data_IF_491107803030
#
_entry.id   IF_491107803030
#
_cell.length_a   1.000
_cell.length_b   1.000
_cell.length_c   1.000
_cell.angle_alpha   90.00
_cell.angle_beta   90.00
_cell.angle_gamma   90.00
#
_symmetry.space_group_name_H-M   'P 1'
#
loop_
_entity.id
_entity.type
_entity.pdbx_description
1 polymer ?
#
# COMPACT_ATOMS: atom_id res chain seq x y z
N UNK A 1 19.97 -9.90 -32.15
CA UNK A 1 19.57 -8.54 -32.42
C UNK A 1 21.51 -7.75 -32.41
N UNK A 2 21.79 -6.75 -32.67
CA UNK A 2 22.99 -6.00 -32.74
C UNK A 2 23.38 -6.14 -31.09
N UNK A 3 22.52 -5.93 -29.99
CA UNK A 3 22.90 -6.28 -28.89
C UNK A 3 23.59 -7.79 -28.27
N UNK A 4 22.49 -8.65 -28.51
CA UNK A 4 22.82 -10.14 -28.70
C UNK A 4 24.36 -10.16 -29.04
N UNK A 5 24.31 -9.86 -30.28
CA UNK A 5 26.28 -10.12 -30.90
C UNK A 5 27.14 -8.96 -30.46
N UNK A 6 27.17 -7.83 -29.43
CA UNK A 6 27.95 -7.50 -28.88
C UNK A 6 27.70 -7.94 -27.29
N UNK A 7 27.08 -8.67 -26.52
CA UNK A 7 27.28 -9.51 -25.15
C UNK A 7 27.63 -10.65 -25.82
N UNK A 8 27.20 -11.33 -26.51
CA UNK A 8 28.55 -12.61 -27.18
C UNK A 8 29.86 -12.36 -27.17
N UNK A 9 30.47 -11.45 -27.88
CA UNK A 9 31.31 -10.96 -28.41
C UNK A 9 32.37 -10.69 -27.35
N UNK A 10 32.01 -9.84 -26.19
CA UNK A 10 32.43 -9.32 -25.05
C UNK A 10 31.75 -10.00 -24.08
N UNK A 11 31.65 -10.97 -23.81
CA UNK A 11 30.88 -11.75 -22.68
C UNK A 11 30.52 -10.74 -21.82
N UNK A 12 29.54 -9.94 -21.91
CA UNK A 12 28.93 -8.98 -21.43
C UNK A 12 27.17 -8.76 -21.16
N UNK A 13 26.57 -8.23 -20.59
CA UNK A 13 25.16 -8.22 -20.23
C UNK A 13 24.73 -6.57 -20.52
N UNK A 14 24.02 -6.36 -21.44
CA UNK A 14 23.00 -5.02 -21.85
C UNK A 14 22.08 -5.14 -21.28
N UNK A 15 21.90 -4.47 -19.88
CA UNK A 15 20.62 -3.74 -19.25
C UNK A 15 19.61 -3.30 -20.81
N UNK A 16 18.36 -3.87 -20.93
CA UNK A 16 17.54 -3.29 -21.66
C UNK A 16 16.31 -3.09 -21.00
N UNK A 17 16.42 -1.73 -21.16
CA UNK A 17 15.32 -0.96 -20.29
C UNK A 17 14.03 -0.92 -21.71
N UNK A 18 13.05 -1.53 -21.36
CA UNK A 18 12.42 -2.14 -22.58
C UNK A 18 11.52 -0.44 -23.38
N UNK A 19 11.46 0.67 -22.42
CA UNK A 19 10.87 1.59 -22.65
C UNK A 19 11.73 2.85 -23.17
N UNK A 20 13.29 2.72 -23.07
CA UNK A 20 14.19 3.43 -23.69
C UNK A 20 14.41 2.61 -25.04
N UNK A 21 14.27 1.82 -24.64
CA UNK A 21 14.64 0.64 -26.59
C UNK A 21 13.58 1.26 -27.46
N UNK A 22 12.70 0.98 -27.10
CA UNK A 22 11.41 1.46 -27.82
C UNK A 22 11.29 2.92 -28.57
N UNK A 23 11.87 3.73 -27.19
CA UNK A 23 12.16 5.24 -27.72
C UNK A 23 13.81 5.19 -28.84
N UNK A 24 14.53 4.26 -28.22
CA UNK A 24 15.64 4.30 -29.26
C UNK A 24 15.34 3.92 -30.85
N UNK A 25 14.75 2.79 -30.93
CA UNK A 25 13.54 2.12 -32.11
C UNK A 25 12.74 2.85 -32.48
N UNK A 26 11.94 4.14 -32.09
CA UNK A 26 11.12 4.79 -33.00
C UNK A 26 12.09 5.66 -33.33
N UNK A 27 12.96 6.27 -33.04
CA UNK A 27 13.91 7.61 -33.20
C UNK A 27 14.93 7.41 -34.52
N UNK A 28 15.44 5.76 -34.69
CA UNK A 28 16.21 5.28 -35.36
C UNK A 28 16.26 4.96 -36.95
N UNK A 29 16.37 5.29 -37.97
CA UNK A 29 15.66 4.30 -39.41
C UNK A 29 17.03 3.08 -39.58
N UNK A 30 18.30 3.35 -39.09
CA UNK A 30 19.45 2.36 -39.61
C UNK A 30 20.92 2.35 -38.46
N UNK A 31 19.49 1.30 -36.94
CA UNK A 31 20.06 1.18 -35.91
C UNK A 31 21.05 0.46 -35.67
N UNK A 32 22.16 0.46 -35.24
CA UNK A 32 23.61 0.06 -34.89
C UNK A 32 23.85 0.60 -33.83
N UNK A 33 23.88 -0.47 -33.08
CA UNK A 33 24.84 -0.87 -31.64
C UNK A 33 26.48 -0.52 -31.44
N UNK A 34 26.93 0.02 -30.82
CA UNK A 34 28.27 0.54 -30.56
C UNK A 34 28.29 0.50 -29.23
N UNK A 35 29.48 -0.03 -28.74
CA UNK A 35 30.15 0.16 -27.23
C UNK A 35 30.93 1.00 -27.31
N UNK A 36 30.92 2.14 -26.32
CA UNK A 36 32.13 2.76 -25.68
C UNK A 36 32.08 2.70 -24.15
N UNK A 37 33.19 3.29 -24.19
CA UNK A 37 33.40 3.14 -22.63
C UNK A 37 33.63 4.18 -21.87
N UNK A 38 33.76 4.81 -20.59
CA UNK A 38 33.63 6.07 -20.16
C UNK A 38 34.98 5.70 -18.61
N UNK A 39 35.79 6.80 -18.26
CA UNK A 39 36.93 6.28 -17.35
C UNK A 39 36.38 5.57 -16.22
N UNK A 40 37.57 4.78 -15.89
CA UNK A 40 37.46 3.40 -14.45
C UNK A 40 37.19 4.68 -13.25
N UNK A 41 37.72 5.66 -13.25
CA UNK A 41 37.56 6.64 -11.63
C UNK A 41 35.67 7.12 -11.49
N UNK A 42 35.14 7.06 -12.45
CA UNK A 42 33.79 7.44 -12.27
C UNK A 42 32.61 6.07 -11.66
N UNK A 43 33.78 4.78 -11.80
CA UNK A 43 33.36 3.18 -10.76
C UNK A 43 33.01 3.96 -9.52
N UNK A 44 33.32 4.60 -9.04
CA UNK A 44 33.68 5.08 -7.12
C UNK A 44 31.88 5.76 -6.89
N UNK A 45 31.04 6.01 -8.40
CA UNK A 45 29.79 6.51 -7.85
C UNK A 45 29.08 5.47 -7.67
N UNK A 46 27.94 5.37 -6.97
CA UNK A 46 26.99 4.43 -6.83
C UNK A 46 26.17 4.14 -8.30
N UNK A 47 26.11 2.91 -8.40
CA UNK A 47 26.02 2.01 -9.92
C UNK A 47 24.49 2.89 -10.66
N UNK A 48 23.80 3.12 -9.81
CA UNK A 48 22.66 3.65 -10.34
C UNK A 48 22.56 5.68 -10.37
N UNK A 49 23.34 6.23 -10.15
CA UNK A 49 24.00 7.55 -10.50
C UNK A 49 24.98 7.33 -12.13
N UNK A 50 25.14 6.15 -12.06
CA UNK A 50 26.45 6.39 -13.36
C UNK A 50 24.90 5.99 -14.36
N UNK A 51 23.87 4.47 -14.00
CA UNK A 51 23.15 4.29 -14.87
C UNK A 51 21.85 5.53 -15.29
N UNK A 52 21.33 6.02 -14.29
CA UNK A 52 20.75 7.56 -14.54
C UNK A 52 21.42 8.46 -15.10
N UNK A 53 22.25 9.01 -15.59
CA UNK A 53 23.31 9.92 -15.89
C UNK A 53 23.34 9.04 -17.46
N UNK A 54 23.02 8.17 -17.67
CA UNK A 54 22.95 7.33 -19.07
C UNK A 54 22.29 7.48 -20.13
N UNK A 55 21.08 6.63 -19.03
CA UNK A 55 19.56 6.89 -19.54
C UNK A 55 19.05 8.24 -19.71
N UNK A 56 18.56 8.63 -18.54
CA UNK A 56 17.96 10.20 -18.92
C UNK A 56 18.42 11.26 -19.67
N UNK A 57 20.06 11.16 -19.50
CA UNK A 57 20.57 12.61 -20.51
C UNK A 57 20.84 11.90 -21.70
N UNK A 58 21.55 10.68 -22.01
CA UNK A 58 21.98 10.62 -23.56
C UNK A 58 21.67 9.29 -23.84
N UNK A 59 20.42 8.20 -23.20
CA UNK A 59 19.80 6.97 -24.01
C UNK A 59 20.71 6.08 -24.40
N UNK A 60 21.72 5.96 -23.34
CA UNK A 60 22.84 5.36 -23.40
C UNK A 60 22.10 3.79 -22.59
N UNK A 61 22.31 2.79 -22.91
CA UNK A 61 22.35 1.41 -22.36
C UNK A 61 23.68 0.96 -21.27
N UNK A 62 23.60 0.62 -20.10
CA UNK A 62 24.15 0.52 -19.46
C UNK A 62 24.97 -0.81 -19.57
N UNK A 63 26.20 -1.11 -18.98
CA UNK A 63 26.89 -2.98 -19.61
C UNK A 63 27.41 -3.33 -18.22
N UNK A 64 26.55 -4.83 -18.15
CA UNK A 64 27.61 -5.18 -17.00
C UNK A 64 28.40 -6.30 -16.92
N UNK A 65 29.32 -7.01 -16.07
CA UNK A 65 29.74 -8.26 -16.57
C UNK A 65 29.91 -8.57 -14.90
N UNK A 66 29.74 -10.03 -15.11
CA UNK A 66 29.13 -10.90 -13.82
C UNK A 66 28.64 -10.20 -12.95
N UNK A 67 27.31 -9.34 -13.04
CA UNK A 67 26.31 -8.75 -12.94
C UNK A 67 26.62 -7.90 -11.90
N UNK A 68 27.76 -7.16 -12.46
CA UNK A 68 28.61 -5.87 -11.94
C UNK A 68 28.96 -4.96 -13.22
N UNK A 69 28.08 -3.60 -12.90
CA UNK A 69 28.01 -2.15 -13.70
C UNK A 69 29.84 -2.51 -13.92
N UNK A 70 29.80 -2.17 -15.51
CA UNK A 70 31.27 -1.76 -15.73
C UNK A 70 31.56 -0.37 -16.37
N UNK A 71 32.97 -0.19 -16.84
CA UNK A 71 32.95 1.51 -17.25
C UNK A 71 32.77 1.17 -18.77
N UNK A 72 31.00 0.90 -19.22
CA UNK A 72 31.11 0.40 -20.72
C UNK A 72 29.79 0.60 -20.88
N UNK A 73 29.09 1.43 -22.02
CA UNK A 73 27.38 1.55 -21.95
C UNK A 73 27.69 1.25 -23.57
N UNK A 74 26.24 1.15 -24.09
CA UNK A 74 25.73 0.86 -25.48
C UNK A 74 25.42 2.17 -25.37
N UNK A 75 25.76 2.40 -27.08
CA UNK A 75 24.73 3.50 -28.08
C UNK A 75 24.32 2.68 -28.95
N UNK A 76 23.06 3.28 -29.24
CA UNK A 76 22.78 2.89 -30.62
C UNK A 76 22.77 4.29 -31.72
N UNK A 77 23.67 3.97 -32.54
CA UNK A 77 23.78 4.93 -33.97
C UNK A 77 22.48 5.26 -35.04
N UNK A 78 22.29 5.78 -35.34
CA UNK A 78 21.84 6.09 -36.71
C UNK A 78 22.87 6.58 -38.10
N UNK A 79 23.72 6.54 -37.78
CA UNK A 79 24.82 7.18 -38.98
C UNK A 79 25.10 6.05 -39.61
N UNK A 80 25.13 6.18 -41.02
CA UNK A 80 25.81 5.88 -42.13
C UNK A 80 27.31 4.97 -42.62
N UNK A 81 27.39 4.30 -41.60
CA UNK A 81 29.33 4.69 -42.03
C UNK A 81 29.73 3.02 -41.58
N UNK A 82 30.75 2.51 -41.96
CA UNK A 82 31.43 1.44 -42.16
C UNK A 82 32.98 1.69 -40.57
N UNK A 83 32.45 2.87 -40.49
CA UNK A 83 33.59 3.27 -39.59
C UNK A 83 33.25 3.87 -38.22
N UNK A 84 32.52 3.95 -37.14
CA UNK A 84 31.86 4.49 -36.02
C UNK A 84 32.99 5.08 -34.82
N UNK A 85 34.66 4.80 -35.33
CA UNK A 85 35.18 5.80 -34.38
C UNK A 85 35.12 6.73 -33.34
N UNK A 86 34.72 7.66 -34.93
CA UNK A 86 33.97 9.32 -34.34
C UNK A 86 33.35 9.42 -33.86
N UNK A 87 32.05 8.24 -33.45
CA UNK A 87 30.63 8.34 -33.13
C UNK A 87 30.83 7.85 -31.86
N UNK A 88 31.84 7.01 -31.63
CA UNK A 88 32.10 6.29 -30.01
C UNK A 88 32.93 7.64 -29.00
N UNK A 89 34.41 8.15 -29.68
CA UNK A 89 34.81 8.98 -29.20
C UNK A 89 33.55 10.49 -28.94
N UNK A 90 32.99 10.68 -29.48
CA UNK A 90 32.20 11.81 -29.68
C UNK A 90 31.14 11.90 -28.49
N UNK A 91 30.31 10.20 -28.00
CA UNK A 91 29.59 10.06 -27.07
C UNK A 91 30.34 9.84 -25.80
N UNK A 92 31.87 9.05 -26.00
CA UNK A 92 32.79 9.00 -25.04
C UNK A 92 33.19 10.45 -24.27
N UNK A 93 32.98 11.92 -25.18
CA UNK A 93 33.59 13.04 -24.61
C UNK A 93 32.17 13.75 -24.23
N UNK A 94 30.88 13.16 -24.28
CA UNK A 94 29.82 13.73 -23.79
C UNK A 94 29.28 13.25 -22.74
N UNK A 95 29.48 11.95 -22.16
CA UNK A 95 29.39 11.19 -21.20
C UNK A 95 29.92 11.36 -20.36
N UNK A 96 31.40 11.95 -20.50
CA UNK A 96 32.58 12.10 -19.17
C UNK A 96 32.22 13.65 -18.49
N UNK A 97 31.95 14.54 -19.13
CA UNK A 97 31.39 15.77 -18.17
C UNK A 97 30.51 15.59 -17.24
N UNK A 98 29.45 14.89 -17.42
CA UNK A 98 27.89 14.36 -16.58
C UNK A 98 28.82 13.53 -15.51
N UNK A 99 29.54 12.83 -16.10
CA UNK A 99 29.48 11.66 -14.91
C UNK A 99 30.76 12.50 -13.95
N UNK A 100 31.92 13.64 -14.96
CA UNK A 100 32.52 14.40 -13.95
C UNK A 100 31.38 15.08 -12.91
N UNK A 101 30.55 15.65 -13.25
CA UNK A 101 29.92 16.42 -12.52
C UNK A 101 28.92 15.64 -11.25
N UNK A 102 28.67 14.60 -11.55
CA UNK A 102 28.18 13.97 -10.52
C UNK A 102 28.84 13.39 -9.63
N UNK A 103 30.60 12.33 -10.00
CA UNK A 103 31.29 12.19 -8.82
C UNK A 103 32.25 14.29 -8.40
N UNK A 104 32.00 15.26 -8.76
CA UNK A 104 32.27 16.11 -7.54
C UNK A 104 31.23 16.54 -6.70
N UNK A 105 30.09 16.40 -7.56
CA UNK A 105 28.83 16.34 -6.61
C UNK A 105 28.82 15.39 -5.05
N UNK A 106 28.99 13.60 -5.26
CA UNK A 106 28.94 13.20 -4.33
C UNK A 106 30.13 13.30 -3.50
N UNK A 107 31.59 13.51 -4.26
CA UNK A 107 32.54 13.59 -2.93
C UNK A 107 32.21 15.13 -2.10
N UNK A 108 31.60 16.10 -3.03
CA UNK A 108 31.06 16.73 -2.24
C UNK A 108 30.26 16.85 -0.55
N UNK A 109 29.00 16.16 -1.35
CA UNK A 109 28.25 15.88 -0.23
C UNK A 109 28.99 14.27 0.66
N UNK A 110 29.82 13.54 0.34
CA UNK A 110 30.17 12.83 1.18
C UNK A 110 31.64 13.81 2.51
N UNK A 111 32.00 14.97 1.88
CA UNK A 111 32.74 15.79 3.09
C UNK A 111 31.97 16.57 4.07
N UNK A 112 30.70 17.02 3.54
CA UNK A 112 29.84 17.38 4.48
C UNK A 112 29.11 16.50 5.26
N UNK A 113 29.01 15.23 4.88
CA UNK A 113 28.26 14.05 5.76
C UNK A 113 26.70 14.10 5.75
N UNK A 114 26.37 12.95 6.13
CA UNK A 114 24.82 13.05 6.42
C UNK A 114 23.98 14.16 7.55
N UNK A 115 23.46 14.88 7.13
CA UNK A 115 22.54 15.82 8.04
C UNK A 115 21.12 16.11 7.45
N UNK A 116 20.42 16.73 8.48
CA UNK A 116 19.22 17.36 8.52
C UNK A 116 19.54 19.07 8.39
N UNK A 117 20.47 19.50 8.61
CA UNK A 117 20.93 21.11 8.41
C UNK A 117 20.59 21.37 7.23
N UNK A 118 19.67 22.93 7.76
CA UNK A 118 18.89 23.56 6.62
C UNK A 118 17.35 22.80 6.02
N UNK A 119 17.01 21.70 6.48
CA UNK A 119 15.50 21.32 6.38
C UNK A 119 14.57 22.26 6.77
N UNK A 120 15.30 22.98 8.29
CA UNK A 120 14.28 24.02 8.75
C UNK A 120 14.01 25.36 7.77
N UNK A 121 14.96 25.74 7.13
CA UNK A 121 14.36 25.98 5.77
C UNK A 121 13.33 26.29 4.66
N UNK A 122 13.34 24.72 4.25
CA UNK A 122 12.45 24.43 3.22
C UNK A 122 11.04 23.72 3.72
N UNK A 123 10.43 24.55 3.05
CA UNK A 123 9.00 24.52 3.10
C UNK A 123 8.56 23.22 2.73
N UNK A 124 7.65 22.76 3.56
CA UNK A 124 7.30 21.62 2.97
C UNK A 124 5.75 21.56 2.26
N UNK A 125 5.03 22.57 3.06
CA UNK A 125 3.53 22.75 2.77
C UNK A 125 2.94 24.26 3.46
N UNK A 126 2.42 25.00 3.17
CA UNK A 126 1.78 26.33 3.65
C UNK A 126 0.67 25.96 4.67
N UNK A 127 1.05 26.39 5.94
CA UNK A 127 -0.26 25.25 7.32
C UNK A 127 0.60 23.81 8.19
N UNK A 128 1.51 23.81 7.24
CA UNK A 128 2.31 22.10 7.54
C UNK A 128 3.76 22.67 7.96
N UNK A 129 4.49 23.62 7.84
CA UNK A 129 5.68 24.36 8.19
C UNK A 129 6.58 23.67 7.26
N UNK A 130 7.59 23.05 7.40
CA UNK A 130 9.31 23.01 7.66
C UNK A 130 9.33 21.23 7.02
N UNK A 131 10.16 21.10 5.98
CA UNK A 131 10.68 19.61 6.42
C UNK A 131 11.02 18.78 7.32
N UNK A 132 12.08 19.94 8.31
CA UNK A 132 12.21 19.82 9.65
C UNK A 132 11.02 19.41 10.48
N UNK A 133 9.77 20.42 10.52
CA UNK A 133 8.42 19.88 11.65
C UNK A 133 7.55 18.92 10.55
N UNK A 134 7.97 18.56 9.62
CA UNK A 134 7.44 16.84 8.94
C UNK A 134 8.25 15.99 9.57
N UNK A 135 9.38 15.96 9.47
CA UNK A 135 10.49 15.02 10.69
C UNK A 135 9.97 14.41 11.68
N UNK A 136 9.77 15.77 13.11
CA UNK A 136 9.23 15.52 13.87
C UNK A 136 7.76 14.92 13.57
N UNK A 137 6.89 15.69 12.72
CA UNK A 137 5.32 14.64 13.08
C UNK A 137 5.31 13.04 12.73
N UNK A 138 6.37 12.92 11.80
CA UNK A 138 6.89 11.62 11.33
C UNK A 138 7.38 10.39 12.25
N UNK A 139 8.67 10.96 13.07
CA UNK A 139 9.06 10.57 14.35
C UNK A 139 7.65 10.05 15.12
N UNK A 140 7.10 11.12 16.07
CA UNK A 140 5.57 10.83 16.72
C UNK A 140 4.94 9.69 15.90
N UNK A 141 4.55 9.94 14.78
CA UNK A 141 3.74 8.84 14.48
C UNK A 141 4.15 7.52 13.92
N UNK A 142 5.98 7.35 13.65
CA UNK A 142 6.20 5.79 13.51
C UNK A 142 6.20 5.56 15.16
N UNK A 143 6.81 6.41 16.20
CA UNK A 143 6.72 5.54 17.54
C UNK A 143 5.30 5.24 17.99
N UNK A 144 3.92 5.91 17.28
CA UNK A 144 3.29 5.30 17.66
C UNK A 144 2.99 3.87 17.26
N UNK A 145 3.18 4.13 15.75
CA UNK A 145 3.18 2.53 15.22
C UNK A 145 3.83 1.75 15.94
N UNK A 146 5.39 1.71 16.01
CA UNK A 146 6.20 0.79 16.92
C UNK A 146 5.90 0.69 18.01
N UNK A 147 5.28 1.52 19.13
CA UNK A 147 4.64 0.44 20.39
C UNK A 147 3.30 -0.58 20.34
N UNK A 148 2.46 -0.03 18.71
CA UNK A 148 1.10 -0.69 18.60
C UNK A 148 2.07 -2.20 17.77
N UNK A 149 3.09 -2.01 16.87
CA UNK A 149 3.10 -3.52 16.28
C UNK A 149 4.68 -4.22 16.80
N UNK A 150 5.36 -3.33 17.57
CA UNK A 150 6.22 -3.79 18.32
C UNK A 150 7.38 -4.95 17.76
N UNK A 151 8.18 -3.99 16.29
CA UNK A 151 8.74 -5.25 15.38
C UNK A 151 9.47 -5.85 16.03
N UNK A 152 9.90 -6.85 15.84
CA UNK A 152 10.69 -7.84 16.86
C UNK A 152 12.60 -7.64 16.19
N UNK A 153 13.10 -7.31 17.20
CA UNK A 153 14.43 -7.05 16.24
C UNK A 153 14.84 -5.61 15.72
N UNK A 154 14.62 -4.89 16.09
CA UNK A 154 14.64 -3.57 16.08
C UNK A 154 14.71 -2.85 17.24
N UNK A 155 15.27 -2.16 17.53
CA UNK A 155 14.97 -0.72 18.96
C UNK A 155 14.12 0.56 18.43
N UNK A 156 13.88 1.22 19.44
CA UNK A 156 12.82 2.64 19.39
C UNK A 156 14.19 3.47 18.94
N UNK A 157 15.17 3.41 19.83
CA UNK A 157 16.56 4.07 18.87
C UNK A 157 16.93 3.75 17.72
N UNK A 158 17.28 2.76 16.97
CA UNK A 158 17.27 2.58 15.96
C UNK A 158 16.09 3.33 14.77
N UNK A 159 14.97 3.19 15.24
CA UNK A 159 13.70 3.29 14.17
C UNK A 159 13.93 5.30 14.53
N UNK A 160 14.13 5.95 15.63
CA UNK A 160 14.18 6.98 15.90
C UNK A 160 15.37 7.83 15.21
N UNK A 161 16.02 7.34 14.93
CA UNK A 161 17.53 7.33 14.50
C UNK A 161 16.68 7.06 12.84
N UNK A 162 16.17 6.39 12.14
CA UNK A 162 16.33 6.12 10.51
C UNK A 162 15.40 7.60 10.23
N UNK A 163 14.19 7.74 11.22
CA UNK A 163 13.37 8.64 10.89
C UNK A 163 13.90 10.06 10.96
N UNK A 164 14.77 10.45 11.74
CA UNK A 164 15.41 11.51 11.84
C UNK A 164 16.71 11.93 10.82
N UNK A 165 16.95 10.93 10.18
CA UNK A 165 18.08 11.19 9.35
C UNK A 165 17.56 10.81 7.51
N UNK A 166 16.13 10.19 7.39
CA UNK A 166 15.32 10.08 6.52
C UNK A 166 15.32 10.94 5.23
N UNK A 167 15.24 12.10 5.42
CA UNK A 167 15.49 13.24 4.50
C UNK A 167 16.45 14.23 4.59
N UNK A 168 17.49 13.83 5.51
CA UNK A 168 18.92 14.75 5.45
C UNK A 168 19.49 14.70 3.75
N UNK A 169 19.06 13.33 2.51
CA UNK A 169 19.57 13.39 1.65
C UNK A 169 19.35 14.80 0.85
N UNK A 170 17.87 14.96 1.10
CA UNK A 170 17.34 16.44 0.55
C UNK A 170 17.95 17.77 0.57
N UNK A 171 19.57 17.42 1.10
CA UNK A 171 20.35 18.95 1.26
C UNK A 171 21.39 18.21 0.36
N UNK A 172 21.51 17.61 -0.55
CA UNK A 172 22.44 16.81 -1.17
C UNK A 172 22.73 17.47 -2.72
N UNK A 173 24.20 17.64 -3.09
CA UNK A 173 24.22 18.30 -4.71
C UNK A 173 23.65 17.28 -5.27
N UNK A 174 23.56 16.13 -5.07
CA UNK A 174 23.19 14.65 -5.82
C UNK A 174 21.71 15.06 -6.07
N UNK A 175 21.06 15.21 -4.76
CA UNK A 175 19.61 14.77 -4.92
C UNK A 175 18.97 16.30 -5.36
N UNK A 176 20.22 17.02 -5.61
CA UNK A 176 19.30 18.13 -6.12
C UNK A 176 19.34 18.52 -7.86
N UNK A 177 20.68 17.51 -8.10
CA UNK A 177 20.61 17.12 -10.15
C UNK A 177 19.75 16.31 -10.07
N UNK A 178 19.38 15.15 -9.16
CA UNK A 178 18.91 13.59 -9.52
C UNK A 178 17.51 14.06 -8.39
N UNK A 179 16.36 14.52 -8.49
CA UNK A 179 15.92 14.23 -7.44
C UNK A 179 14.80 12.55 -7.16
N UNK A 180 14.99 11.67 -8.68
CA UNK A 180 14.62 10.73 -8.20
C UNK A 180 15.24 9.92 -7.77
N UNK A 181 16.80 9.98 -7.33
CA UNK A 181 17.24 9.15 -6.36
C UNK A 181 17.85 9.37 -4.83
N UNK A 182 16.46 10.58 -4.36
CA UNK A 182 16.22 10.76 -2.86
C UNK A 182 15.84 9.29 -2.04
N UNK A 183 16.40 9.11 -1.31
CA UNK A 183 15.77 7.85 -0.18
C UNK A 183 17.21 7.10 -0.59
N UNK A 184 17.58 6.65 -2.10
CA UNK A 184 18.73 6.14 -2.02
C UNK A 184 20.40 6.44 -2.17
N UNK A 185 20.46 7.70 -2.10
CA UNK A 185 21.52 8.30 -2.01
C UNK A 185 21.58 8.63 -0.51
N UNK A 186 20.43 9.02 0.28
CA UNK A 186 20.86 8.64 1.97
C UNK A 186 20.73 7.44 2.24
N UNK A 187 20.30 6.50 1.75
CA UNK A 187 21.32 4.69 1.52
C UNK A 187 22.71 4.90 1.97
N UNK A 188 23.17 5.19 0.88
CA UNK A 188 24.28 5.22 0.59
C UNK A 188 25.32 6.42 1.66
N UNK A 189 24.48 7.80 1.95
CA UNK A 189 25.40 8.35 2.93
C UNK A 189 25.33 8.28 4.00
N UNK A 190 24.32 7.10 4.47
CA UNK A 190 24.32 6.50 6.02
C UNK A 190 25.30 5.46 6.00
N UNK A 191 25.32 4.98 5.12
CA UNK A 191 26.52 3.54 4.56
C UNK A 191 28.00 4.28 5.08
N UNK A 192 28.53 5.04 4.41
CA UNK A 192 29.29 6.07 4.87
C UNK A 192 30.14 6.27 5.84
N UNK A 193 27.99 7.49 6.51
CA UNK A 193 28.96 7.91 7.96
C UNK A 193 28.58 6.57 9.26
N UNK A 194 28.51 4.99 8.80
CA UNK A 194 28.64 4.24 10.03
C UNK A 194 27.45 4.11 10.27
N UNK A 195 26.41 4.21 9.68
CA UNK A 195 25.01 3.86 10.17
C UNK A 195 24.72 2.42 9.55
N UNK A 196 23.91 1.76 11.27
CA UNK A 196 23.48 0.63 10.57
C UNK A 196 22.90 0.34 9.57
N UNK A 197 22.75 -1.05 9.33
CA UNK A 197 22.44 -1.54 7.89
C UNK A 197 20.67 -1.19 7.82
N UNK A 198 19.94 -1.41 9.45
CA UNK A 198 18.80 -0.93 9.86
C UNK A 198 18.37 0.08 9.04
N UNK A 199 19.61 1.24 9.70
CA UNK A 199 18.78 2.38 9.54
C UNK A 199 19.09 3.04 7.95
N UNK A 200 20.33 2.38 7.50
CA UNK A 200 20.56 2.57 5.64
C UNK A 200 19.29 2.20 5.31
N UNK A 201 19.02 0.96 5.39
CA UNK A 201 17.59 0.43 4.53
C UNK A 201 16.36 0.86 4.67
N UNK A 202 16.12 2.00 5.69
CA UNK A 202 15.03 2.00 6.61
C UNK A 202 14.73 3.78 5.57
N UNK A 203 15.91 3.93 5.56
CA UNK A 203 16.17 5.71 4.92
C UNK A 203 15.76 5.35 3.19
N UNK A 204 16.63 4.54 2.58
CA UNK A 204 16.39 4.05 1.23
C UNK A 204 14.84 3.64 1.14
N UNK A 205 13.60 3.17 2.04
CA UNK A 205 12.71 2.80 1.50
C UNK A 205 11.58 3.49 2.13
N UNK A 206 11.76 4.21 2.69
CA UNK A 206 10.92 5.38 3.37
C UNK A 206 9.71 5.67 2.58
N UNK A 207 10.19 6.23 1.02
CA UNK A 207 8.95 6.26 0.32
C UNK A 207 8.41 5.28 -0.61
N UNK A 208 8.71 3.72 -0.38
CA UNK A 208 8.06 3.02 -0.96
C UNK A 208 6.81 2.47 -0.16
N UNK A 209 5.60 1.79 -1.12
CA UNK A 209 5.77 1.59 -2.28
C UNK A 209 5.48 2.94 -2.74
N UNK A 210 6.00 3.47 -4.15
CA UNK A 210 5.66 4.53 -5.11
C UNK A 210 4.99 4.55 -6.03
N UNK A 211 4.17 3.44 -6.20
CA UNK A 211 3.07 2.92 -6.93
C UNK A 211 2.82 1.35 -6.79
N UNK A 212 1.27 1.41 -8.38
CA UNK A 212 0.89 -0.10 -7.83
C UNK A 212 2.09 -1.84 -7.62
N UNK A 213 3.17 -1.23 -8.66
CA UNK A 213 3.95 -2.61 -9.17
C UNK A 213 5.17 -2.13 -8.22
N UNK A 214 5.15 -1.21 -7.76
CA UNK A 214 6.49 -0.80 -7.06
C UNK A 214 6.97 -1.80 -5.69
N UNK A 215 8.07 -2.19 -5.18
CA UNK A 215 8.20 -2.87 -4.06
C UNK A 215 7.87 -2.24 -2.80
N UNK A 216 7.89 -3.13 -2.00
CA UNK A 216 7.63 -3.05 -0.39
C UNK A 216 8.19 -2.93 0.18
N UNK A 217 8.25 -1.87 1.44
CA UNK A 217 9.50 -2.30 2.61
C UNK A 217 9.69 -3.51 3.02
N UNK A 218 11.03 -4.05 3.03
CA UNK A 218 11.53 -5.06 2.80
C UNK A 218 11.67 -5.18 4.31
N UNK A 219 11.65 -4.61 5.38
CA UNK A 219 11.55 -5.14 6.89
C UNK A 219 10.73 -4.40 7.80
N UNK A 220 10.12 -4.88 8.80
CA UNK A 220 8.62 -4.08 9.94
C UNK A 220 8.91 -2.94 10.23
N UNK A 221 10.53 -2.36 10.47
CA UNK A 221 10.93 -1.58 10.94
C UNK A 221 11.18 -0.33 9.44
N UNK A 222 11.39 -0.77 8.27
CA UNK A 222 10.96 0.38 6.86
C UNK A 222 9.84 0.33 7.15
N UNK A 223 8.99 -0.99 6.95
CA UNK A 223 7.00 -0.38 6.83
C UNK A 223 6.34 0.34 7.87
N UNK A 224 7.16 0.50 9.04
CA UNK A 224 6.94 1.79 9.98
C UNK A 224 7.19 3.33 9.55
N UNK A 225 8.22 3.25 8.93
CA UNK A 225 8.79 4.60 8.55
C UNK A 225 7.88 4.68 7.26
N UNK A 226 7.85 4.00 6.18
CA UNK A 226 7.25 4.69 4.86
C UNK A 226 5.59 4.82 5.54
N UNK A 227 4.83 3.90 6.17
CA UNK A 227 3.90 4.31 6.99
C UNK A 227 3.45 5.73 7.51
N UNK A 228 5.35 5.93 8.75
CA UNK A 228 4.73 7.26 9.36
C UNK A 228 4.74 8.96 8.03
N UNK A 229 5.59 8.21 7.08
CA UNK A 229 5.82 9.39 5.94
C UNK A 229 4.05 9.71 5.44
N UNK A 230 3.75 8.42 5.05
CA UNK A 230 2.44 8.26 3.69
C UNK A 230 1.11 8.98 4.93
N UNK A 231 1.06 8.45 6.53
CA UNK A 231 -0.09 9.52 6.79
C UNK A 231 0.43 10.42 7.73
N UNK A 232 1.53 10.86 7.89
CA UNK A 232 1.72 12.58 8.38
C UNK A 232 1.38 13.13 6.93
N UNK A 233 1.68 12.77 5.72
CA UNK A 233 1.03 13.55 4.10
C UNK A 233 -0.35 13.29 4.18
N UNK A 234 -1.41 12.36 4.79
CA UNK A 234 -2.64 12.25 4.63
C UNK A 234 -3.22 13.11 6.01
N UNK A 235 -3.07 12.61 7.19
CA UNK A 235 -3.27 13.86 7.89
C UNK A 235 -3.22 15.19 8.04
N UNK A 236 -1.67 15.56 7.61
CA UNK A 236 -1.60 16.72 7.21
C UNK A 236 -2.40 17.78 6.42
N UNK A 237 -2.29 17.01 5.42
CA UNK A 237 -3.46 17.91 4.00
C UNK A 237 -4.56 17.64 4.16
N UNK A 238 -4.71 17.14 5.18
CA UNK A 238 -6.26 16.78 5.41
C UNK A 238 -6.77 18.18 6.81
N UNK A 239 -5.81 18.35 7.91
CA UNK A 239 -5.77 19.62 8.40
C UNK A 239 -5.82 20.56 7.84
N UNK A 240 -5.12 20.72 7.10
CA UNK A 240 -5.21 21.71 6.19
C UNK A 240 -6.13 22.17 4.71
N UNK A 241 -7.11 20.94 4.36
CA UNK A 241 -8.53 21.09 3.70
C UNK A 241 -7.55 20.97 2.57
N UNK A 242 -6.66 20.72 1.95
CA UNK A 242 -6.08 20.41 0.75
C UNK A 242 -6.78 18.86 0.58
N UNK A 243 -7.58 18.60 0.02
CA UNK A 243 -8.40 17.24 -0.25
C UNK A 243 -8.45 17.18 -1.70
N UNK A 244 -7.62 16.62 -2.57
CA UNK A 244 -7.47 16.30 -4.13
C UNK A 244 -9.16 16.12 -4.16
N UNK A 245 -9.38 17.04 -5.13
CA UNK A 245 -11.24 17.08 -6.15
C UNK A 245 -10.82 16.86 -7.47
N UNK A 246 -11.43 15.20 -7.95
CA UNK A 246 -11.37 15.42 -9.23
C UNK A 246 -10.48 13.97 -9.90
N UNK A 247 -10.19 13.60 -10.76
CA UNK A 247 -9.35 12.53 -10.59
C UNK A 247 -8.26 12.40 -10.87
N UNK A 248 -7.38 13.86 -10.76
CA UNK A 248 -5.90 13.68 -10.61
C UNK A 248 -5.50 13.65 -9.16
N UNK A 249 -4.12 13.38 -8.74
CA UNK A 249 -3.82 13.19 -7.43
C UNK A 249 -2.57 13.27 -7.19
N UNK A 250 -2.68 15.29 -7.16
CA UNK A 250 -1.37 15.91 -7.56
C UNK A 250 -0.44 15.42 -6.24
N UNK A 251 -1.12 15.44 -5.06
CA UNK A 251 -0.26 15.08 -3.86
C UNK A 251 -0.33 13.83 -3.39
N UNK A 252 -0.59 12.92 -4.13
CA UNK A 252 -0.45 11.21 -4.28
C UNK A 252 -0.70 10.32 -2.70
N UNK A 253 -1.91 11.18 -2.67
CA UNK A 253 -2.73 10.90 -1.73
C UNK A 253 -3.80 9.37 -2.00
N UNK A 254 -3.89 9.40 -2.90
CA UNK A 254 -4.62 7.68 -3.41
C UNK A 254 -3.12 6.77 -3.49
N UNK A 255 -2.26 7.33 -3.90
CA UNK A 255 -1.65 6.33 -3.85
C UNK A 255 -0.71 5.99 -2.58
N UNK A 256 -0.46 7.17 -1.60
CA UNK A 256 -0.70 7.16 -0.16
C UNK A 256 -1.42 5.98 0.28
N UNK A 257 -2.81 5.98 0.26
CA UNK A 257 -3.42 4.86 0.93
C UNK A 257 -3.40 3.49 0.32
N UNK A 258 -3.32 3.34 -0.77
CA UNK A 258 -2.83 2.13 -1.59
C UNK A 258 -1.59 1.58 -1.10
N UNK A 259 -0.63 2.51 -0.86
CA UNK A 259 0.53 1.86 0.09
C UNK A 259 0.43 0.91 1.49
N UNK A 260 -0.70 1.96 2.27
CA UNK A 260 -0.47 1.68 3.65
C UNK A 260 -1.81 0.51 3.59
N UNK A 261 -2.60 -0.26 2.46
CA UNK A 261 -3.25 -1.03 2.45
C UNK A 261 -2.39 -2.29 2.06
N UNK A 262 -1.22 -2.02 1.14
CA UNK A 262 -0.41 -2.82 1.02
C UNK A 262 1.01 -3.43 1.94
N UNK A 263 1.08 -2.39 2.20
CA UNK A 263 1.82 -2.30 3.67
C UNK A 263 1.69 -3.49 4.33
N UNK A 264 -0.07 -3.20 5.13
CA UNK A 264 -0.53 -3.56 6.29
C UNK A 264 -0.76 -5.38 5.64
N UNK A 265 -0.94 -5.54 4.41
CA UNK A 265 -1.31 -6.76 4.04
C UNK A 265 0.16 -7.76 4.41
N UNK A 266 1.56 -7.10 3.38
CA UNK A 266 2.64 -7.58 3.49
C UNK A 266 3.18 -8.15 5.04
N UNK A 267 3.41 -6.77 5.77
CA UNK A 267 3.86 -7.13 7.04
C UNK A 267 2.97 -7.87 8.02
N UNK A 268 0.91 -7.98 7.93
CA UNK A 268 0.37 -8.35 8.48
C UNK A 268 0.36 -7.60 9.75
N UNK A 269 0.42 -6.08 10.14
CA UNK A 269 0.18 -5.06 10.70
C UNK A 269 -1.23 -5.02 10.95
N UNK A 270 -2.01 -4.87 11.93
CA UNK A 270 -3.53 -4.14 12.33
C UNK A 270 -4.01 -3.18 12.31
N UNK A 271 -4.34 -2.66 11.18
CA UNK A 271 -4.59 -1.30 10.90
C UNK A 271 -6.14 -0.76 10.97
N UNK A 272 -7.14 -0.49 11.94
CA UNK A 272 -8.10 0.13 12.22
C UNK A 272 -7.94 1.75 11.82
N UNK A 273 -8.75 2.00 10.10
CA UNK A 273 -8.48 2.99 10.28
C UNK A 273 -8.88 4.09 11.06
N UNK A 274 -9.88 4.07 11.70
CA UNK A 274 -10.78 4.93 12.74
C UNK A 274 -9.74 5.63 13.76
N UNK A 275 -9.33 4.20 14.63
CA UNK A 275 -8.75 3.90 15.61
C UNK A 275 -7.44 4.68 15.87
N UNK A 276 -6.83 4.12 14.73
CA UNK A 276 -5.18 4.78 14.44
C UNK A 276 -5.28 6.29 14.25
N UNK A 277 -6.51 6.95 12.90
CA UNK A 277 -6.33 8.49 12.53
C UNK A 277 -7.11 8.94 13.85
N UNK A 278 -7.40 8.66 14.63
CA UNK A 278 -7.89 9.70 16.05
C UNK A 278 -7.17 9.39 16.35
N UNK A 279 -5.94 8.86 17.15
CA UNK A 279 -4.79 8.10 17.43
C UNK A 279 -3.61 9.44 17.15
N UNK A 280 -2.91 9.09 16.11
CA UNK A 280 -2.25 9.77 15.39
C UNK A 280 -2.61 11.57 15.21
N UNK A 281 -3.97 12.03 14.95
CA UNK A 281 -4.14 13.34 14.61
C UNK A 281 -4.25 14.46 15.77
N UNK A 282 -3.93 13.84 16.75
CA UNK A 282 -4.56 14.54 18.05
C UNK A 282 -2.86 16.11 17.65
N UNK A 283 -1.99 16.07 16.73
CA UNK A 283 -1.07 17.12 16.91
C UNK A 283 -1.50 18.00 15.36
N UNK A 284 -2.06 17.81 14.95
CA UNK A 284 -2.53 18.53 13.45
C UNK A 284 -3.73 19.45 14.05
N UNK A 285 -3.73 20.82 13.21
CA UNK A 285 -5.20 21.29 13.06
C UNK A 285 -6.70 20.70 13.30
N UNK A 286 -7.83 20.27 13.88
CA UNK A 286 -8.85 20.24 13.68
C UNK A 286 -9.46 19.84 12.36
N UNK A 287 -9.91 18.31 12.20
CA UNK A 287 -10.79 18.15 11.14
C UNK A 287 -11.57 17.16 11.02
N UNK A 288 -12.65 17.04 10.60
CA UNK A 288 -13.66 16.09 10.46
C UNK A 288 -12.64 14.42 10.00
N UNK A 289 -12.51 13.57 11.36
CA UNK A 289 -11.57 12.60 10.46
C UNK A 289 -12.96 11.43 9.52
N UNK A 290 -13.89 11.42 10.24
CA UNK A 290 -14.76 11.05 8.65
C UNK A 290 -14.39 11.13 7.21
N UNK A 291 -14.06 11.91 6.79
CA UNK A 291 -13.79 12.69 5.84
C UNK A 291 -12.64 11.88 5.14
N UNK A 292 -11.26 11.61 6.17
CA UNK A 292 -9.95 11.25 6.16
C UNK A 292 -10.74 9.43 5.70
N UNK A 293 -11.70 8.75 6.36
CA UNK A 293 -12.00 7.56 6.82
C UNK A 293 -12.53 7.39 5.31
N UNK A 294 -13.67 8.15 5.06
CA UNK A 294 -14.35 8.46 3.72
C UNK A 294 -13.63 8.38 2.67
N UNK A 295 -12.68 9.10 2.44
CA UNK A 295 -11.43 8.69 1.37
C UNK A 295 -10.45 7.28 1.50
N UNK A 296 -10.71 6.77 2.73
CA UNK A 296 -9.60 5.27 2.46
C UNK A 296 -10.85 4.27 1.94
N UNK A 297 -11.76 4.08 2.91
CA UNK A 297 -13.43 3.85 2.08
C UNK A 297 -13.74 3.68 0.33
N UNK A 298 -13.69 5.18 -0.26
CA UNK A 298 -13.27 5.33 -1.59
C UNK A 298 -12.13 4.38 -2.29
N UNK A 299 -10.81 4.03 -1.38
CA UNK A 299 -9.82 3.81 -1.94
C UNK A 299 -9.63 2.38 -2.22
N UNK A 300 -10.75 1.45 -0.81
CA UNK A 300 -10.42 0.25 -0.74
C UNK A 300 -11.43 -0.41 -1.85
N UNK A 301 -12.55 0.65 -2.20
CA UNK A 301 -13.67 0.25 -3.23
C UNK A 301 -12.96 0.25 -5.02
N UNK A 302 -11.40 0.64 -4.92
CA UNK A 302 -11.02 0.33 -5.71
C UNK A 302 -9.69 -0.35 -5.62
N UNK A 303 -9.54 -0.65 -4.99
CA UNK A 303 -8.45 -1.50 -4.35
C UNK A 303 -8.91 -3.25 -4.70
N UNK A 304 -9.95 -3.43 -4.36
CA UNK A 304 -10.66 -5.25 -4.47
C UNK A 304 -10.82 -4.92 -6.26
N UNK A 305 -10.52 -6.26 -6.70
CA UNK A 305 -11.12 -6.67 -7.56
C UNK A 305 -12.13 -7.45 -8.12
N UNK A 306 -13.39 -7.59 -7.13
CA UNK A 306 -13.95 -7.94 -7.09
C UNK A 306 -15.44 -7.67 -7.15
N UNK A 307 -16.43 -8.16 -7.09
CA UNK A 307 -17.77 -7.63 -7.48
C UNK A 307 -18.33 -6.25 -6.18
N UNK A 308 -18.45 -5.64 -6.36
CA UNK A 308 -18.08 -3.97 -6.29
C UNK A 308 -19.57 -4.14 -4.77
N UNK A 309 -20.34 -5.02 -4.80
CA UNK A 309 -21.71 -5.17 -3.91
C UNK A 309 -21.21 -6.05 -3.19
N UNK A 310 -20.06 -7.19 -2.92
CA UNK A 310 -19.39 -7.49 -2.01
C UNK A 310 -18.40 -6.97 -0.96
N UNK A 311 -18.06 -5.79 -2.17
CA UNK A 311 -17.41 -4.56 -1.00
C UNK A 311 -18.03 -4.02 -0.18
N UNK A 312 -19.07 -3.45 -0.73
CA UNK A 312 -20.11 -2.70 0.38
C UNK A 312 -20.65 -3.24 1.16
N UNK A 313 -21.35 -4.56 0.88
CA UNK A 313 -21.26 -5.35 2.00
C UNK A 313 -20.79 -5.64 3.56
N UNK A 314 -19.33 -6.07 2.91
CA UNK A 314 -18.82 -5.91 4.43
C UNK A 314 -17.97 -4.70 4.36
N UNK A 315 -18.30 -3.01 4.11
CA UNK A 315 -17.94 -2.24 4.66
C UNK A 315 -19.08 -1.61 5.59
N UNK A 316 -20.65 -2.08 4.82
CA UNK A 316 -21.44 -1.93 5.45
C UNK A 316 -22.14 -2.66 7.25
N UNK A 317 -20.87 -3.88 6.92
CA UNK A 317 -20.51 -4.42 8.48
C UNK A 317 -20.45 -3.19 10.01
N UNK A 318 -19.45 -2.35 9.59
CA UNK A 318 -18.90 -1.00 10.11
C UNK A 318 -17.43 -1.48 9.98
N UNK A 319 -16.41 -2.70 9.40
CA UNK A 319 -15.50 -2.97 10.15
C UNK A 319 -14.94 -2.01 9.07
N UNK A 320 -13.54 -1.86 10.06
CA UNK A 320 -12.47 -0.71 9.60
C UNK A 320 -11.26 -1.22 9.82
N UNK A 321 -11.34 -2.33 10.02
CA UNK A 321 -9.10 -3.14 10.30
C UNK A 321 -8.82 -3.50 9.15
N UNK A 322 -7.80 -2.94 7.96
CA UNK A 322 -7.63 -3.42 7.11
C UNK A 322 -7.50 -4.99 6.48
N UNK A 323 -6.66 -5.42 7.61
CA UNK A 323 -6.39 -7.09 7.66
C UNK A 323 -7.81 -7.90 7.54
N UNK A 324 -9.12 -7.42 8.46
CA UNK A 324 -9.97 -8.27 8.32
C UNK A 324 -10.94 -8.08 7.79
N UNK A 325 -10.99 -6.49 7.05
CA UNK A 325 -11.61 -6.44 5.35
C UNK A 325 -11.21 -7.27 4.69
N UNK A 326 -9.63 -7.52 4.45
CA UNK A 326 -9.69 -8.17 3.23
C UNK A 326 -9.86 -9.74 3.28
N UNK A 327 -9.74 -10.26 4.72
CA UNK A 327 -10.24 -11.44 4.80
C UNK A 327 -11.48 -11.97 4.95
N UNK A 328 -12.22 -10.60 5.42
CA UNK A 328 -13.92 -11.01 5.20
C UNK A 328 -14.29 -10.86 3.71
N UNK A 329 -13.76 -9.84 2.74
CA UNK A 329 -14.33 -10.02 1.57
C UNK A 329 -14.06 -11.00 0.86
N UNK A 330 -12.43 -11.69 0.84
CA UNK A 330 -12.27 -13.02 0.52
C UNK A 330 -13.06 -13.99 0.69
N UNK A 331 -13.59 -14.34 1.96
CA UNK A 331 -14.53 -15.21 2.65
C UNK A 331 -16.15 -15.02 1.60
N UNK A 332 -16.45 -13.56 2.09
CA UNK A 332 -17.53 -13.04 0.98
C UNK A 332 -17.84 -13.96 -0.44
N UNK A 333 -16.58 -13.89 -0.95
CA UNK A 333 -16.58 -13.68 -2.49
C UNK A 333 -16.62 -15.11 -2.43
N UNK A 334 -16.27 -16.08 -2.19
CA UNK A 334 -15.79 -17.51 -2.00
C UNK A 334 -17.29 -18.05 -2.17
N UNK A 335 -17.81 -17.64 -1.03
CA UNK A 335 -19.33 -17.61 -0.77
C UNK A 335 -20.48 -17.18 -1.56
N UNK A 336 -20.41 -16.07 -2.45
CA UNK A 336 -21.03 -15.73 -3.55
C UNK A 336 -21.08 -16.87 -4.66
N UNK A 337 -19.65 -17.16 -4.78
CA UNK A 337 -19.34 -18.04 -6.22
C UNK A 337 -19.64 -19.46 -5.83
N UNK A 338 -19.78 -20.00 -4.22
CA UNK A 338 -20.67 -21.16 -4.25
C UNK A 338 -21.78 -21.46 -4.56
N UNK A 339 -21.99 -23.07 -5.38
CA UNK A 339 -23.04 -23.84 -5.48
C UNK A 339 -24.26 -23.43 -4.29
N UNK A 340 -25.46 -23.38 -4.72
CA UNK A 340 -26.48 -22.97 -3.96
C UNK A 340 -26.39 -21.75 -2.90
N UNK A 341 -25.57 -20.63 -3.27
CA UNK A 341 -25.53 -19.20 -2.69
C UNK A 341 -26.84 -18.40 -3.25
N UNK A 342 -27.55 -18.44 -4.63
CA UNK A 342 -28.36 -18.03 -5.04
C UNK A 342 -29.84 -18.10 -4.87
N UNK A 343 -29.95 -19.69 -4.01
CA UNK A 343 -30.89 -20.58 -3.76
C UNK A 343 -31.41 -19.53 -1.89
N UNK A 344 -30.10 -19.90 -1.59
CA UNK A 344 -29.74 -19.19 0.01
C UNK A 344 -29.78 -18.07 -0.12
N UNK A 345 -29.37 -17.01 -0.56
CA UNK A 345 -29.71 -15.22 -0.46
C UNK A 345 -31.14 -14.53 -0.35
N UNK A 346 -32.02 -15.64 -1.32
CA UNK A 346 -33.59 -15.13 -0.65
C UNK A 346 -34.00 -15.40 0.55
N UNK A 347 -33.85 -16.12 1.44
CA UNK A 347 -33.61 -16.63 2.70
C UNK A 347 -33.35 -15.54 3.60
N UNK A 348 -32.07 -15.04 3.36
CA UNK A 348 -31.20 -14.53 4.05
C UNK A 348 -31.54 -12.88 4.15
N UNK A 349 -32.00 -12.80 2.63
CA UNK A 349 -32.68 -11.15 2.40
C UNK A 349 -33.95 -10.89 3.56
N UNK A 350 -34.84 -12.13 3.46
CA UNK A 350 -36.32 -11.86 3.87
C UNK A 350 -35.29 -11.44 5.69
N UNK A 351 -34.66 -12.26 5.97
CA UNK A 351 -34.20 -12.30 7.48
C UNK A 351 -33.25 -10.98 7.80
N UNK A 352 -32.87 -10.31 7.01
CA UNK A 352 -32.33 -8.41 6.91
C UNK A 352 -33.77 -7.56 6.20
N UNK A 353 -34.78 -8.13 6.17
CA UNK A 353 -35.74 -7.08 5.77
C UNK A 353 -36.52 -7.20 7.24
N UNK A 354 -36.85 -8.80 7.73
CA UNK A 354 -37.72 -7.91 9.11
C UNK A 354 -36.98 -7.58 10.06
N UNK A 355 -35.44 -7.62 10.37
CA UNK A 355 -34.74 -6.75 11.09
C UNK A 355 -34.54 -5.49 10.82
N UNK A 356 -34.95 -4.76 9.94
CA UNK A 356 -34.73 -3.26 9.18
C UNK A 356 -35.08 -2.67 10.39
N UNK A 357 -35.98 -2.49 11.11
CA UNK A 357 -36.63 -1.62 11.93
C UNK A 357 -36.06 -1.87 14.12
N UNK A 358 -34.75 -3.06 13.90
CA UNK A 358 -34.43 -3.34 15.09
C UNK A 358 -33.02 -2.47 15.03
N UNK A 359 -32.74 -1.89 16.23
CA UNK A 359 -31.65 -1.48 16.84
C UNK A 359 -30.16 -2.46 16.63
N UNK A 360 -29.53 -3.11 15.76
CA UNK A 360 -28.60 -3.68 15.64
C UNK A 360 -27.47 -3.87 16.98
N UNK A 361 -27.55 -3.06 17.79
CA UNK A 361 -26.24 -2.48 18.49
C UNK A 361 -26.74 -3.25 20.17
N UNK A 362 -28.35 -3.42 19.84
CA UNK A 362 -28.72 -3.93 21.40
C UNK A 362 -28.43 -5.14 21.33
N UNK A 363 -28.86 -5.82 22.67
CA UNK A 363 -28.70 -7.02 22.84
C UNK A 363 -29.58 -7.89 22.88
N UNK A 364 -29.75 -8.69 21.64
CA UNK A 364 -30.97 -9.64 21.86
C UNK A 364 -31.03 -10.57 22.63
N UNK A 365 -32.48 -10.80 23.60
CA UNK A 365 -32.58 -12.03 24.27
C UNK A 365 -33.67 -13.16 23.69
N UNK A 366 -33.36 -13.96 23.23
CA UNK A 366 -34.55 -15.04 23.25
C UNK A 366 -34.92 -15.91 24.22
N UNK A 367 -36.52 -15.86 24.84
CA UNK A 367 -36.83 -16.40 25.78
C UNK A 367 -37.68 -17.81 25.75
N UNK A 368 -37.31 -18.81 25.75
CA UNK A 368 -37.97 -20.15 25.29
C UNK A 368 -39.12 -20.69 25.69
N UNK A 369 -39.71 -19.48 26.40
CA UNK A 369 -40.98 -20.12 26.92
C UNK A 369 -42.04 -19.38 26.23
N UNK A 370 -41.52 -18.66 25.46
CA UNK A 370 -42.27 -17.78 24.67
C UNK A 370 -42.67 -18.48 23.23
N UNK A 371 -42.29 -19.46 22.85
CA UNK A 371 -42.56 -20.46 21.97
C UNK A 371 -43.93 -20.71 21.63
N UNK A 372 -44.42 -20.64 20.47
CA UNK A 372 -45.80 -21.45 20.52
C UNK A 372 -45.26 -22.56 19.17
N UNK A 373 -44.47 -22.47 18.35
CA UNK A 373 -44.37 -23.36 17.44
C UNK A 373 -43.37 -24.10 17.30
N UNK A 374 -43.10 -25.16 16.72
CA UNK A 374 -41.80 -26.59 17.30
C UNK A 374 -40.45 -25.81 16.39
N UNK A 375 -41.15 -24.56 15.17
CA UNK A 375 -39.64 -24.04 14.03
C UNK A 375 -38.80 -23.46 15.02
N UNK A 376 -39.90 -22.56 16.01
CA UNK A 376 -39.08 -21.76 16.82
C UNK A 376 -37.78 -22.52 17.55
N UNK A 377 -38.04 -23.88 18.28
CA UNK A 377 -37.25 -24.27 18.95
C UNK A 377 -36.19 -25.11 18.01
N UNK A 378 -36.67 -25.35 16.97
CA UNK A 378 -35.40 -26.26 16.00
C UNK A 378 -34.26 -24.93 15.40
N UNK A 379 -34.77 -23.82 15.03
CA UNK A 379 -34.25 -22.64 14.33
C UNK A 379 -33.56 -21.91 15.93
N UNK A 380 -33.84 -22.22 17.04
CA UNK A 380 -33.01 -21.34 18.10
C UNK A 380 -31.76 -22.52 18.42
N UNK A 381 -32.21 -24.10 18.23
CA UNK A 381 -31.52 -24.57 18.56
C UNK A 381 -30.41 -25.04 17.83
N UNK A 382 -30.76 -24.93 16.57
CA UNK A 382 -29.35 -25.20 15.61
C UNK A 382 -28.73 -23.93 15.95
N UNK A 383 -29.34 -22.51 15.57
CA UNK A 383 -28.26 -21.51 15.85
C UNK A 383 -27.52 -21.14 17.06
N UNK A 384 -28.65 -21.97 18.11
CA UNK A 384 -27.47 -22.02 19.56
C UNK A 384 -25.65 -22.85 19.10
N UNK A 385 -26.22 -23.44 18.56
CA UNK A 385 -25.01 -24.79 18.08
C UNK A 385 -23.64 -24.16 17.38
N UNK A 386 -24.46 -23.25 15.86
CA UNK A 386 -23.54 -22.44 15.22
C UNK A 386 -23.26 -21.07 15.81
N UNK A 387 -23.75 -20.57 17.05
CA UNK A 387 -23.01 -19.50 17.62
C UNK A 387 -22.07 -19.79 18.72
N UNK A 388 -22.16 -20.76 19.16
CA UNK A 388 -21.21 -21.49 20.66
C UNK A 388 -20.02 -22.02 20.00
N UNK A 389 -20.15 -22.50 18.61
CA UNK A 389 -18.84 -22.87 17.85
C UNK A 389 -17.59 -21.77 17.77
N UNK A 390 -16.35 -21.40 18.09
CA UNK A 390 -15.12 -20.71 17.60
C UNK A 390 -15.12 -21.52 16.20
N UNK A 391 -15.20 -20.34 14.89
CA UNK A 391 -14.14 -20.58 13.66
C UNK A 391 -12.57 -20.25 13.64
N UNK A 392 -12.07 -20.74 12.87
CA UNK A 392 -10.93 -20.14 12.36
C UNK A 392 -10.28 -18.89 11.54
N UNK A 393 -11.65 -19.40 10.61
CA UNK A 393 -11.59 -18.76 9.37
C UNK A 393 -13.22 -18.04 8.95
N UNK A 394 -13.37 -16.94 8.15
CA UNK A 394 -14.79 -16.08 7.85
C UNK A 394 -15.51 -17.12 6.81
N UNK A 395 -15.14 -17.65 6.25
CA UNK A 395 -15.84 -19.10 5.00
C UNK A 395 -16.34 -19.48 5.98
N UNK A 396 -15.65 -20.42 7.11
CA UNK A 396 -16.56 -21.84 7.97
C UNK A 396 -17.88 -21.00 9.00
N UNK A 397 -17.48 -19.75 9.05
CA UNK A 397 -18.51 -19.29 10.03
C UNK A 397 -19.68 -19.00 9.35
N UNK A 398 -19.29 -17.95 7.96
CA UNK A 398 -20.22 -17.49 7.13
C UNK A 398 -21.61 -19.13 6.71
N UNK A 399 -20.21 -20.02 5.83
CA UNK A 399 -20.93 -21.71 5.90
C UNK A 399 -22.20 -22.03 6.54
N UNK A 400 -21.48 -21.74 8.16
CA UNK A 400 -22.17 -22.61 8.96
C UNK A 400 -23.52 -22.11 9.34
N UNK A 401 -23.67 -20.58 8.73
CA UNK A 401 -24.51 -19.48 9.30
C UNK A 401 -25.42 -19.78 7.84
N UNK A 402 -25.12 -19.87 6.92
CA UNK A 402 -26.22 -20.11 5.56
C UNK A 402 -26.25 -21.46 5.75
N UNK A 403 -25.98 -22.08 6.63
CA UNK A 403 -26.86 -23.52 6.53
C UNK A 403 -27.34 -23.72 6.95
N UNK A 404 -28.00 -22.56 8.17
CA UNK A 404 -29.26 -22.26 8.78
C UNK A 404 -30.59 -22.18 8.02
N UNK A 405 -30.16 -22.31 6.57
CA UNK A 405 -31.51 -22.02 5.52
C UNK A 405 -32.79 -22.91 6.00
N UNK A 406 -32.60 -24.48 5.87
CA UNK A 406 -34.22 -25.13 6.09
C UNK A 406 -34.48 -24.57 6.96
N UNK A 407 -33.96 -24.69 8.40
CA UNK A 407 -34.46 -24.25 9.29
C UNK A 407 -34.90 -23.01 9.28
N UNK A 408 -34.79 -21.61 8.57
CA UNK A 408 -35.05 -20.54 8.73
C UNK A 408 -36.34 -20.43 7.65
N UNK A 409 -36.29 -21.58 6.95
CA UNK A 409 -37.26 -21.62 5.51
C UNK A 409 -38.45 -22.37 6.37
N UNK A 410 -38.58 -23.16 7.18
CA UNK A 410 -39.31 -24.19 7.71
C UNK A 410 -39.85 -23.26 9.12
N UNK A 411 -39.45 -22.00 9.77
CA UNK A 411 -39.67 -21.12 10.54
C UNK A 411 -40.42 -19.96 9.65
N UNK A 412 -39.81 -19.68 8.56
CA UNK A 412 -40.97 -18.42 7.57
C UNK A 412 -42.06 -19.08 7.20
N UNK A 413 -42.62 -20.23 7.05
CA UNK A 413 -43.84 -21.33 6.48
C UNK A 413 -44.34 -20.82 7.70
N UNK A 414 -44.18 -21.95 8.65
CA UNK A 414 -44.84 -22.49 10.01
C UNK A 414 -45.21 -21.11 11.42
N UNK A 415 -44.35 -19.94 11.03
CA UNK A 415 -44.10 -19.23 12.12
C UNK A 415 -44.98 -17.52 11.52
N UNK A 416 -46.14 -16.79 11.88
CA UNK A 416 -45.90 -15.69 11.65
C UNK A 416 -45.12 -14.43 12.80
N UNK A 417 -44.18 -13.89 12.18
CA UNK A 417 -43.30 -13.26 13.00
C UNK A 417 -43.91 -11.81 13.70
N UNK A 418 -44.87 -11.55 12.57
CA UNK A 418 -45.71 -10.16 13.11
C UNK A 418 -47.01 -11.08 13.62
N UNK A 419 -47.27 -11.62 14.72
CA UNK A 419 -48.23 -11.75 15.49
C UNK A 419 -49.02 -10.51 16.41
N UNK A 420 -49.95 -10.06 17.26
CA UNK A 420 -50.76 -9.74 18.25
C UNK A 420 -50.34 -9.53 19.28
N UNK A 421 -49.86 -10.92 19.78
CA UNK A 421 -49.18 -10.55 20.96
C UNK A 421 -47.65 -10.00 21.01
N UNK A 422 -47.60 -8.62 21.62
CA UNK A 422 -46.21 -7.83 21.52
C UNK A 422 -45.20 -9.14 22.42
N UNK A 423 -45.25 -10.06 22.73
CA UNK A 423 -44.01 -10.31 23.79
C UNK A 423 -43.51 -11.38 22.62
N UNK A 424 -44.81 -12.25 22.43
CA UNK A 424 -44.33 -13.36 21.22
C UNK A 424 -43.67 -12.72 20.08
N UNK A 425 -44.27 -11.58 19.31
CA UNK A 425 -43.78 -10.60 18.18
C UNK A 425 -42.17 -9.95 18.60
N UNK A 426 -41.84 -9.73 19.79
CA UNK A 426 -40.66 -9.19 20.04
C UNK A 426 -39.47 -10.14 20.23
N UNK A 427 -40.36 -11.61 20.78
CA UNK A 427 -39.37 -12.83 20.91
C UNK A 427 -38.65 -13.47 19.82
N UNK A 428 -40.28 -13.77 18.70
CA UNK A 428 -39.39 -13.83 17.26
C UNK A 428 -38.71 -12.95 16.94
N UNK A 429 -38.73 -11.79 16.47
CA UNK A 429 -38.01 -10.73 16.24
C UNK A 429 -36.73 -10.77 16.59
N UNK A 430 -36.62 -11.03 17.85
CA UNK A 430 -35.06 -10.89 18.46
C UNK A 430 -34.49 -12.32 17.88
N UNK A 431 -34.81 -13.35 17.93
CA UNK A 431 -34.24 -14.57 17.09
C UNK A 431 -34.02 -14.23 15.79
N UNK A 432 -34.76 -13.79 14.99
CA UNK A 432 -34.21 -13.24 13.57
C UNK A 432 -33.04 -12.19 13.75
N UNK A 433 -33.23 -11.67 14.79
CA UNK A 433 -32.08 -10.37 14.78
C UNK A 433 -30.77 -11.01 15.30
N UNK A 434 -30.92 -12.21 16.08
CA UNK A 434 -29.88 -12.55 16.55
C UNK A 434 -29.21 -12.97 15.16
N UNK A 435 -29.80 -14.11 14.34
CA UNK A 435 -29.45 -14.62 13.32
C UNK A 435 -28.63 -13.27 12.39
N UNK A 436 -28.96 -12.47 12.19
CA UNK A 436 -28.65 -11.12 11.00
C UNK A 436 -27.47 -10.67 11.89
N UNK A 437 -27.75 -10.39 13.07
CA UNK A 437 -26.67 -9.99 13.82
C UNK A 437 -25.08 -10.25 13.82
N UNK A 438 -25.18 -11.82 13.82
CA UNK A 438 -23.84 -13.31 13.78
C UNK A 438 -23.65 -12.55 11.85
N UNK A 439 -24.46 -12.68 11.16
CA UNK A 439 -23.86 -12.46 9.82
C UNK A 439 -23.45 -10.66 9.68
N UNK A 440 -24.19 -10.13 10.24
CA UNK A 440 -23.82 -8.82 10.40
C UNK A 440 -21.92 -8.29 10.61
N UNK A 441 -21.56 -9.18 11.33
CA UNK A 441 -20.53 -9.18 11.91
C UNK A 441 -19.24 -9.34 10.86
N UNK A 442 -19.70 -10.01 9.57
CA UNK A 442 -19.29 -10.25 8.54
C UNK A 442 -19.09 -9.53 7.47
N UNK A 443 -20.37 -9.40 7.32
CA UNK A 443 -20.81 -8.19 6.21
C UNK A 443 -22.49 -8.27 6.24
N UNK A 444 -22.81 -7.20 5.78
CA UNK A 444 -24.52 -6.80 5.52
C UNK A 444 -24.80 -7.49 3.83
N UNK A 445 -25.67 -8.32 4.31
CA UNK A 445 -25.96 -9.39 2.86
C UNK A 445 -26.86 -8.50 1.89
N UNK A 446 -27.69 -7.35 2.47
CA UNK A 446 -28.42 -6.66 1.72
C UNK A 446 -28.09 -6.01 0.91
N UNK A 447 -26.64 -5.68 0.68
CA UNK A 447 -25.86 -4.83 -0.20
C UNK A 447 -25.50 -5.23 -1.13
N UNK A 448 -25.26 -6.66 -1.44
CA UNK A 448 -24.67 -8.27 -1.88
C UNK A 448 -25.79 -8.25 -3.39
N UNK A 449 -24.95 -8.32 -4.43
CA UNK A 449 -25.93 -8.28 -5.47
C UNK A 449 -25.54 -9.28 -6.73
N UNK A 450 -26.57 -10.35 -7.02
CA UNK A 450 -26.12 -11.38 -7.66
C UNK A 450 -26.48 -11.40 -9.34
#
# INVERSE_FOLDING_TARGET
SNFSTLEKENSITIERDEDLLNEVVAITEHPTAILGSFDEEFLKLPPEVIITSMKEHQRYFPVFKDGKLINKFVVVSNAFTDDFSKVIEGNERVLRPRLSDALFFYNNDLKKGLSTDGLEKVVFMNGLGTVADKIEREKKIANTLFEIYRPNGSSKETLERAVSLAKADLMSEMVYEFTELQGLMGYYYAKEAGESEEVAIAIKEQYLPNGEESELPSTPMSAIVAMSLKLDTLIGLFSINQIPTGSRDPFALRRAVNGLIRITKEHNFEFDIVKTLALLSKDYAEFEISKLEAFFLERLRQYFKVNPSIVEAVLASGERELLSLGKKIEALEAMVNSEGFSESFSTFKRVANITKDIDMSSEFRVDVNLFEEKAEDVLFARYSEVSSLKYNYYEEELDALLALKPELDKFFEDVMVNTEDEKVRNNRKSLVASIYKSILKIADIKEVSI
#
